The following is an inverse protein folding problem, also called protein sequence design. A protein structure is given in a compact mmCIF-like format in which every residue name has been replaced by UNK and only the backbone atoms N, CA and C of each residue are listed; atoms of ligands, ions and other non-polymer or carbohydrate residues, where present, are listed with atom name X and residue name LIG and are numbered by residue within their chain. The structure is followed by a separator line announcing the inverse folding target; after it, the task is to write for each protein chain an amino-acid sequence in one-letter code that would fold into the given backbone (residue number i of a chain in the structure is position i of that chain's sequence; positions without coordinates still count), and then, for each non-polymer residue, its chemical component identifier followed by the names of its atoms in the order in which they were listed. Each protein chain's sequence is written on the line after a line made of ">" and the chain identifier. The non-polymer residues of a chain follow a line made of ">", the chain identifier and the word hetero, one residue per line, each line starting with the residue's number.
data_IF_447858592272
#
_entry.id   IF_447858592272
#
_cell.length_a   1.000
_cell.length_b   1.000
_cell.length_c   1.000
_cell.angle_alpha   90.00
_cell.angle_beta   90.00
_cell.angle_gamma   90.00
#
_symmetry.space_group_name_H-M   'P 1'
#
loop_
_entity.id
_entity.type
_entity.pdbx_description
1 polymer ?
#
# COMPACT_ATOMS: atom_id res chain seq x y z
N UNK A 1 -32.60 -19.98 23.15
CA UNK A 1 -33.29 -19.32 24.11
C UNK A 1 -32.28 -18.96 25.28
N UNK A 2 -32.71 -17.64 25.38
CA UNK A 2 -31.80 -16.31 26.22
C UNK A 2 -32.87 -16.81 27.62
N UNK A 3 -34.01 -17.39 27.75
CA UNK A 3 -34.58 -17.49 29.42
C UNK A 3 -34.06 -18.63 29.96
N UNK A 4 -33.65 -18.97 29.34
CA UNK A 4 -33.17 -21.01 29.61
C UNK A 4 -31.47 -20.98 30.13
N UNK A 5 -30.65 -19.80 29.87
CA UNK A 5 -29.18 -19.12 29.76
C UNK A 5 -29.28 -18.53 30.82
N UNK A 6 -30.23 -17.40 30.95
CA UNK A 6 -30.20 -16.81 32.53
C UNK A 6 -31.33 -16.36 33.20
N UNK A 7 -31.22 -16.63 34.43
CA UNK A 7 -32.56 -16.87 35.23
C UNK A 7 -33.12 -15.24 35.56
N UNK A 8 -34.77 -15.22 35.73
CA UNK A 8 -35.46 -13.59 35.42
C UNK A 8 -34.32 -12.85 36.82
N UNK A 9 -34.17 -11.73 36.80
CA UNK A 9 -33.86 -10.53 37.69
C UNK A 9 -35.00 -10.79 38.53
N UNK A 10 -34.85 -9.86 39.67
CA UNK A 10 -35.69 -10.16 40.98
C UNK A 10 -36.63 -8.98 40.35
N UNK A 11 -37.67 -8.64 40.82
CA UNK A 11 -38.39 -7.46 40.82
C UNK A 11 -37.66 -6.24 41.28
N UNK A 12 -37.16 -5.21 40.25
CA UNK A 12 -36.70 -4.31 40.29
C UNK A 12 -35.64 -4.17 40.07
N UNK A 13 -34.83 -5.16 40.01
CA UNK A 13 -33.25 -5.57 39.62
C UNK A 13 -32.78 -5.75 38.33
N UNK A 14 -34.17 -5.50 37.33
CA UNK A 14 -34.10 -5.74 35.96
C UNK A 14 -33.02 -4.57 35.17
N UNK A 15 -32.64 -3.73 35.66
CA UNK A 15 -31.70 -2.63 35.18
C UNK A 15 -30.07 -2.77 36.15
N UNK A 16 -30.25 -3.60 37.22
CA UNK A 16 -28.80 -3.84 37.69
C UNK A 16 -27.19 -3.84 37.13
N UNK A 17 -26.25 -4.05 37.54
CA UNK A 17 -25.18 -4.08 37.03
C UNK A 17 -25.21 -5.47 36.53
N UNK A 18 -25.81 -6.20 36.82
CA UNK A 18 -25.59 -7.55 36.57
C UNK A 18 -26.91 -8.66 36.22
N UNK A 19 -27.47 -7.48 35.78
CA UNK A 19 -29.12 -8.16 35.31
C UNK A 19 -29.11 -8.90 33.76
N UNK A 20 -29.99 -9.59 33.72
CA UNK A 20 -30.45 -10.38 32.25
C UNK A 20 -29.79 -9.87 31.18
N UNK A 21 -30.60 -8.65 31.02
CA UNK A 21 -30.49 -7.88 29.70
C UNK A 21 -28.98 -7.69 29.56
N UNK A 22 -28.13 -7.20 30.25
CA UNK A 22 -27.06 -7.13 29.95
C UNK A 22 -26.37 -8.43 29.48
N UNK A 23 -26.04 -9.41 30.27
CA UNK A 23 -25.72 -10.64 29.73
C UNK A 23 -25.64 -10.67 28.36
N UNK A 24 -27.51 -10.77 27.93
CA UNK A 24 -28.24 -11.48 26.90
C UNK A 24 -27.43 -10.40 25.66
N UNK A 25 -27.15 -9.19 25.94
CA UNK A 25 -26.75 -8.20 25.30
C UNK A 25 -25.41 -8.56 24.82
N UNK A 26 -24.50 -8.54 25.76
CA UNK A 26 -22.79 -8.89 25.66
C UNK A 26 -22.75 -9.90 24.60
N UNK A 27 -23.76 -11.18 25.03
CA UNK A 27 -23.52 -12.55 24.45
C UNK A 27 -24.09 -12.08 22.71
N UNK A 28 -24.82 -11.07 22.81
CA UNK A 28 -25.43 -10.91 21.21
C UNK A 28 -24.03 -10.00 20.38
N UNK A 29 -23.48 -9.17 20.92
CA UNK A 29 -22.54 -7.91 20.78
C UNK A 29 -21.22 -8.89 20.36
N UNK A 30 -21.04 -9.82 21.34
CA UNK A 30 -19.79 -10.36 21.26
C UNK A 30 -19.97 -11.44 20.02
N UNK A 31 -20.96 -11.88 19.14
CA UNK A 31 -21.62 -12.92 18.37
C UNK A 31 -21.01 -11.82 16.52
N UNK A 32 -21.58 -11.09 16.94
CA UNK A 32 -21.46 -9.64 15.97
C UNK A 32 -20.54 -9.10 15.92
N UNK A 33 -19.88 -8.62 16.72
CA UNK A 33 -18.45 -8.17 16.97
C UNK A 33 -17.49 -8.86 16.49
N UNK A 34 -17.30 -10.66 16.68
CA UNK A 34 -16.67 -11.38 16.45
C UNK A 34 -16.90 -11.76 15.00
N UNK A 35 -17.56 -11.33 14.35
CA UNK A 35 -18.17 -12.16 12.84
C UNK A 35 -17.89 -10.98 11.72
N UNK A 36 -18.11 -9.91 12.31
CA UNK A 36 -17.71 -8.19 11.87
C UNK A 36 -16.02 -7.99 11.80
N UNK A 37 -15.00 -9.05 12.83
CA UNK A 37 -13.72 -8.52 12.94
C UNK A 37 -13.33 -9.59 12.33
N UNK A 38 -13.95 -10.78 12.04
CA UNK A 38 -13.02 -11.58 11.47
C UNK A 38 -12.86 -11.67 10.40
N UNK A 39 -14.10 -10.74 9.56
CA UNK A 39 -14.27 -10.69 8.04
C UNK A 39 -13.39 -9.80 7.39
N UNK A 40 -13.54 -8.54 8.49
CA UNK A 40 -12.37 -7.55 8.23
C UNK A 40 -11.09 -7.84 8.40
N UNK A 41 -10.34 -8.71 9.46
CA UNK A 41 -9.20 -9.00 9.61
C UNK A 41 -8.51 -9.97 8.32
N UNK A 42 -9.28 -10.92 7.55
CA UNK A 42 -9.10 -12.01 6.89
C UNK A 42 -9.00 -11.03 5.23
N UNK A 43 -10.05 -10.42 4.55
CA UNK A 43 -9.76 -9.20 4.10
C UNK A 43 -8.61 -8.49 4.31
N UNK A 44 -8.11 -7.55 5.21
CA UNK A 44 -7.20 -6.81 5.49
C UNK A 44 -5.63 -8.11 5.66
N UNK A 45 -5.20 -9.07 5.80
CA UNK A 45 -4.81 -9.99 6.30
C UNK A 45 -4.09 -9.94 4.37
N UNK A 46 -5.09 -10.57 3.60
CA UNK A 46 -4.88 -11.10 2.29
C UNK A 46 -4.69 -9.69 1.52
N UNK A 47 -5.06 -8.68 1.56
CA UNK A 47 -4.58 -7.12 1.28
C UNK A 47 -3.02 -6.84 1.61
N UNK A 48 -2.92 -7.19 2.80
CA UNK A 48 -1.51 -6.86 3.21
C UNK A 48 -0.60 -7.57 2.68
N UNK A 49 -1.03 -8.93 2.41
CA UNK A 49 0.09 -9.68 1.56
C UNK A 49 0.68 -9.56 0.52
N UNK A 50 -1.14 -9.05 -0.31
CA UNK A 50 -1.05 -8.79 -2.08
C UNK A 50 -0.22 -7.71 -2.05
N UNK A 51 -0.37 -6.28 -0.81
CA UNK A 51 0.50 -4.95 -1.47
C UNK A 51 1.92 -5.32 -1.37
N UNK A 52 2.41 -6.39 0.02
CA UNK A 52 3.63 -6.36 0.38
C UNK A 52 4.28 -6.79 -1.29
N UNK A 53 4.37 -7.97 -1.85
CA UNK A 53 4.35 -8.96 -3.02
C UNK A 53 3.91 -7.69 -4.32
N UNK A 54 3.31 -7.23 -4.44
CA UNK A 54 3.22 -5.85 -5.24
C UNK A 54 4.07 -4.86 -5.29
N UNK A 55 4.18 -4.44 -4.02
CA UNK A 55 5.13 -3.13 -3.87
C UNK A 55 6.83 -3.92 -4.04
N UNK A 56 7.21 -4.92 -3.77
CA UNK A 56 8.55 -5.62 -4.29
C UNK A 56 8.76 -5.78 -5.30
N UNK A 57 7.70 -6.31 -5.82
CA UNK A 57 7.51 -6.41 -7.84
C UNK A 57 8.03 -5.11 -8.72
N UNK A 58 7.09 -3.92 -8.11
CA UNK A 58 7.30 -2.68 -8.61
C UNK A 58 8.53 -1.99 -8.55
N UNK A 59 8.75 -2.40 -7.16
CA UNK A 59 10.36 -1.93 -6.51
C UNK A 59 11.36 -2.39 -7.95
N UNK A 60 11.16 -3.29 -8.46
CA UNK A 60 12.61 -3.90 -8.93
C UNK A 60 12.30 -3.45 -10.35
N UNK A 61 10.96 -3.01 -10.80
CA UNK A 61 10.99 -1.86 -11.85
C UNK A 61 11.52 -0.57 -11.38
N UNK A 62 11.17 -0.10 -10.77
CA UNK A 62 11.83 1.80 -10.16
C UNK A 62 12.95 1.42 -10.12
N UNK A 63 13.43 0.37 -9.38
CA UNK A 63 15.15 0.70 -8.96
C UNK A 63 15.91 0.26 -10.45
N UNK A 64 14.95 -0.57 -11.45
CA UNK A 64 15.69 -0.46 -12.81
C UNK A 64 15.67 0.65 -13.90
N UNK A 65 14.30 1.31 -13.91
CA UNK A 65 14.07 2.33 -14.90
C UNK A 65 14.71 3.67 -14.23
N UNK A 66 14.65 4.03 -12.87
CA UNK A 66 15.18 5.19 -12.59
C UNK A 66 16.88 5.19 -12.77
N UNK A 67 17.68 4.57 -12.91
CA UNK A 67 18.93 4.40 -13.97
C UNK A 67 18.38 5.36 -15.21
N UNK A 68 17.91 5.34 -15.77
CA UNK A 68 17.35 5.58 -17.14
C UNK A 68 16.76 7.77 -16.71
N UNK A 69 16.67 7.58 -15.50
CA UNK A 69 16.69 9.39 -15.69
C UNK A 69 18.31 9.73 -14.80
N UNK A 70 19.10 8.80 -15.17
CA UNK A 70 20.52 9.26 -15.10
C UNK A 70 21.26 9.47 -16.18
N UNK A 71 22.17 10.58 -16.79
CA UNK A 71 23.31 9.81 -17.84
C UNK A 71 23.73 8.41 -17.53
N UNK A 72 24.08 7.42 -18.65
CA UNK A 72 24.44 6.67 -19.06
C UNK A 72 26.32 7.05 -19.33
N UNK A 73 27.12 6.93 -18.19
CA UNK A 73 28.25 7.11 -18.43
C UNK A 73 28.94 5.74 -19.53
N UNK A 74 28.45 4.30 -19.06
CA UNK A 74 29.02 3.34 -19.69
C UNK A 74 28.63 3.51 -21.47
N UNK A 75 27.48 3.92 -22.03
CA UNK A 75 27.48 4.67 -23.01
C UNK A 75 28.13 5.87 -23.47
N UNK A 76 27.66 7.19 -22.54
CA UNK A 76 29.46 8.05 -22.95
C UNK A 76 30.73 7.59 -23.43
N UNK A 77 30.98 6.87 -22.10
CA UNK A 77 32.57 6.27 -22.29
C UNK A 77 32.68 5.47 -23.85
N UNK A 78 31.48 4.83 -23.81
CA UNK A 78 31.55 3.69 -25.17
C UNK A 78 31.78 4.86 -26.56
N UNK A 79 30.65 5.51 -26.55
CA UNK A 79 31.22 6.83 -28.16
C UNK A 79 32.39 7.28 -27.58
N UNK A 80 32.91 7.49 -26.70
CA UNK A 80 34.28 8.42 -26.72
C UNK A 80 35.44 8.09 -27.07
N UNK A 81 35.20 6.07 -26.83
CA UNK A 81 36.57 5.76 -27.07
C UNK A 81 36.21 5.21 -29.04
N UNK A 82 34.96 5.00 -29.06
CA UNK A 82 34.92 4.80 -30.53
C UNK A 82 34.94 5.98 -31.55
N UNK A 83 35.16 6.91 -31.22
CA UNK A 83 35.54 8.21 -31.53
C UNK A 83 36.57 8.30 -31.48
N UNK A 84 37.72 8.11 -30.31
CA UNK A 84 39.35 7.81 -30.34
C UNK A 84 39.45 6.68 -31.12
N UNK A 85 39.16 5.66 -31.68
CA UNK A 85 39.67 4.52 -32.63
C UNK A 85 39.52 5.10 -33.76
N UNK A 86 38.08 5.84 -34.12
CA UNK A 86 38.23 6.29 -35.35
C UNK A 86 39.29 7.53 -35.95
N UNK A 87 39.64 8.43 -34.95
CA UNK A 87 40.76 9.08 -35.06
C UNK A 87 42.23 8.70 -35.38
N UNK A 88 42.30 7.20 -34.45
CA UNK A 88 43.50 6.61 -34.83
C UNK A 88 43.97 6.15 -36.43
N UNK A 89 42.62 5.65 -36.36
CA UNK A 89 42.76 5.16 -38.28
C UNK A 89 42.25 6.26 -38.81
N UNK A 90 41.62 7.37 -38.71
CA UNK A 90 41.69 8.49 -40.01
C UNK A 90 43.47 9.15 -39.98
N UNK A 91 43.86 9.15 -38.96
CA UNK A 91 45.33 9.62 -38.46
C UNK A 91 46.07 8.50 -39.42
N UNK A 92 46.28 7.52 -38.82
CA UNK A 92 46.93 5.88 -39.64
C UNK A 92 46.84 5.82 -41.15
N UNK A 93 45.37 6.49 -41.70
CA UNK A 93 45.55 6.69 -43.09
C UNK A 93 45.67 7.80 -43.98
N UNK A 94 46.23 8.83 -42.94
CA UNK A 94 46.73 10.02 -44.00
C UNK A 94 45.32 11.02 -43.97
N UNK A 95 43.90 10.59 -43.65
CA UNK A 95 42.82 11.29 -43.68
C UNK A 95 42.92 12.52 -42.48
N UNK A 96 41.94 13.62 -42.85
CA UNK A 96 42.12 14.63 -41.69
C UNK A 96 41.13 14.12 -40.83
N UNK A 97 41.55 14.55 -39.70
CA UNK A 97 40.55 14.23 -38.45
C UNK A 97 39.33 15.14 -38.77
N UNK A 98 39.44 16.17 -39.28
CA UNK A 98 37.96 16.99 -39.52
C UNK A 98 36.94 16.35 -40.44
N UNK A 99 37.09 14.74 -41.00
CA UNK A 99 36.37 14.48 -41.41
C UNK A 99 35.37 13.21 -40.69
N UNK A 100 36.00 13.17 -39.05
CA UNK A 100 35.48 12.25 -38.55
C UNK A 100 34.40 12.95 -37.91
N UNK A 101 32.97 12.31 -37.43
CA UNK A 101 31.72 13.07 -36.72
C UNK A 101 32.62 12.78 -35.72
N UNK A 102 31.97 13.91 -34.55
CA UNK A 102 32.32 13.56 -33.10
C UNK A 102 31.51 13.19 -32.27
N UNK A 103 31.75 12.47 -31.56
CA UNK A 103 30.93 12.02 -30.60
C UNK A 103 29.16 12.63 -30.10
N UNK A 104 28.24 11.86 -30.41
CA UNK A 104 26.93 12.42 -29.92
C UNK A 104 26.35 12.94 -28.53
N UNK A 105 27.43 12.11 -27.54
CA UNK A 105 27.56 12.07 -25.99
C UNK A 105 28.93 12.79 -26.01
N UNK A 106 28.73 13.51 -25.03
CA UNK A 106 30.02 14.78 -24.16
C UNK A 106 29.29 15.25 -22.90
N UNK A 107 30.56 15.23 -21.90
CA UNK A 107 30.83 15.91 -20.47
C UNK A 107 29.84 16.99 -20.62
N UNK A 108 29.76 17.98 -21.59
CA UNK A 108 29.10 19.22 -21.53
C UNK A 108 27.88 19.39 -21.98
N UNK A 109 27.57 18.61 -22.54
CA UNK A 109 25.83 18.58 -23.30
C UNK A 109 25.15 18.18 -21.94
N UNK A 110 24.51 19.11 -21.13
CA UNK A 110 23.73 18.93 -20.29
C UNK A 110 22.24 17.58 -20.32
N UNK A 111 22.32 16.40 -19.84
CA UNK A 111 21.53 15.50 -19.59
C UNK A 111 20.27 15.53 -19.33
N UNK A 112 19.70 15.57 -20.57
CA UNK A 112 17.82 15.63 -20.56
C UNK A 112 17.32 14.14 -20.65
N UNK A 113 16.51 13.58 -19.47
CA UNK A 113 15.87 12.60 -19.55
C UNK A 113 14.96 12.35 -20.73
N UNK A 114 14.68 11.07 -21.81
CA UNK A 114 13.47 11.12 -22.39
C UNK A 114 12.04 11.42 -21.15
N UNK A 115 11.46 11.63 -22.15
CA UNK A 115 9.92 12.62 -21.37
C UNK A 115 8.71 10.75 -20.95
N UNK A 116 9.48 9.99 -22.15
CA UNK A 116 8.59 8.46 -22.04
C UNK A 116 9.36 8.36 -20.70
N UNK A 117 10.76 8.33 -20.57
CA UNK A 117 11.13 7.86 -18.80
C UNK A 117 10.89 8.18 -17.54
N UNK A 118 10.57 9.64 -17.91
CA UNK A 118 9.72 10.12 -16.65
C UNK A 118 8.28 10.26 -16.48
N UNK A 119 7.73 9.95 -17.39
CA UNK A 119 6.19 9.24 -16.93
C UNK A 119 5.75 7.82 -17.01
N UNK A 120 6.78 6.97 -17.12
CA UNK A 120 7.03 5.64 -16.67
C UNK A 120 7.60 5.46 -15.36
N UNK A 121 8.39 6.06 -14.71
CA UNK A 121 8.99 6.31 -13.53
C UNK A 121 7.82 6.84 -12.68
N UNK A 122 7.12 7.62 -13.54
CA UNK A 122 6.50 8.73 -12.10
C UNK A 122 5.09 7.76 -12.36
N UNK A 123 4.66 7.03 -13.07
CA UNK A 123 3.33 6.17 -12.76
C UNK A 123 3.90 4.95 -11.80
N UNK A 124 4.82 4.37 -12.42
CA UNK A 124 5.21 3.12 -11.21
C UNK A 124 5.88 4.06 -9.45
N UNK A 125 6.41 4.95 -9.64
CA UNK A 125 6.41 5.45 -8.49
C UNK A 125 5.30 5.70 -7.52
N UNK A 126 3.82 6.22 -8.37
CA UNK A 126 2.85 6.73 -8.06
C UNK A 126 2.15 5.36 -7.36
N UNK A 127 2.01 4.15 -8.29
CA UNK A 127 1.55 2.72 -8.04
C UNK A 127 2.26 2.43 -6.53
N UNK A 128 4.00 2.48 -6.62
CA UNK A 128 4.49 2.10 -5.33
C UNK A 128 3.71 2.55 -3.80
N UNK A 129 3.34 3.87 -4.42
CA UNK A 129 3.41 4.70 -2.79
C UNK A 129 1.83 4.81 -2.74
N UNK A 130 0.74 4.27 -3.81
CA UNK A 130 -0.41 3.93 -2.80
C UNK A 130 -0.24 2.28 -2.88
N UNK A 131 0.25 1.51 -3.16
CA UNK A 131 0.39 0.28 -2.80
C UNK A 131 0.78 0.25 -1.20
N UNK A 132 1.86 0.87 -0.77
CA UNK A 132 2.48 1.39 0.52
C UNK A 132 1.50 1.70 1.59
N UNK A 133 0.94 2.63 0.74
CA UNK A 133 -0.14 3.75 1.71
C UNK A 133 -1.13 2.71 2.15
N UNK A 134 -1.47 1.62 1.29
CA UNK A 134 -2.34 0.95 1.20
C UNK A 134 -2.13 -0.25 2.23
N UNK A 135 -0.77 -0.73 2.51
CA UNK A 135 -0.47 -1.76 3.43
C UNK A 135 -0.26 -1.01 4.53
N UNK A 136 0.16 0.64 4.83
CA UNK A 136 0.18 1.16 6.18
C UNK A 136 -0.92 1.27 6.83
N UNK A 137 -2.40 1.63 6.24
CA UNK A 137 -3.59 1.80 6.24
C UNK A 137 -4.91 0.24 7.23
N UNK A 138 -3.96 -0.53 6.05
CA UNK A 138 -4.53 -2.03 6.53
C UNK A 138 -3.54 -2.41 7.76
N UNK A 139 -2.45 -2.15 7.95
CA UNK A 139 -1.61 -1.89 9.37
C UNK A 139 -2.32 -1.35 10.03
N UNK A 140 -2.64 0.37 10.45
CA UNK A 140 -3.83 0.59 11.26
C UNK A 140 -5.27 0.12 11.34
N UNK A 141 -6.08 -0.14 10.61
CA UNK A 141 -7.17 -1.12 10.62
C UNK A 141 -7.21 -2.25 11.62
N UNK A 142 -5.95 -3.10 11.26
CA UNK A 142 -6.04 -4.00 12.30
C UNK A 142 -5.79 -3.72 13.48
N UNK A 143 -4.52 -2.82 13.48
CA UNK A 143 -4.84 -2.01 15.51
C UNK A 143 -6.05 -1.75 15.95
N UNK A 144 -6.70 -1.48 15.28
CA UNK A 144 -8.04 -0.72 15.64
C UNK A 144 -9.03 -1.96 15.48
N UNK A 145 -9.02 -3.01 14.92
CA UNK A 145 -9.92 -4.17 15.39
C UNK A 145 -9.68 -4.94 16.25
N UNK A 146 -8.10 -5.10 16.32
CA UNK A 146 -7.26 -5.99 17.42
C UNK A 146 -7.66 -4.81 19.36
N UNK A 147 -7.70 -3.92 19.12
CA UNK A 147 -8.06 -3.18 19.93
C UNK A 147 -9.89 -2.74 20.72
N UNK A 148 -10.39 -3.32 19.23
CA UNK A 148 -11.93 -2.86 19.53
C UNK A 148 -12.44 -4.17 20.15
N UNK A 149 -11.74 -5.41 20.14
CA UNK A 149 -12.26 -6.88 20.34
C UNK A 149 -11.54 -6.86 22.21
N UNK A 150 -10.91 -6.37 22.25
CA UNK A 150 -10.53 -6.21 23.76
C UNK A 150 -10.91 -6.64 24.60
N UNK A 151 -11.48 -7.44 25.67
CA UNK A 151 -12.37 -7.47 26.54
C UNK A 151 -11.78 -6.09 28.00
N UNK A 152 -13.21 -5.06 28.21
CA UNK A 152 -12.99 -4.60 29.24
C UNK A 152 -13.35 -5.66 30.44
N UNK A 153 -12.95 -4.95 31.45
CA UNK A 153 -12.74 -5.61 33.29
C UNK A 153 -14.53 -4.91 33.51
N UNK A 154 -14.71 -5.26 34.44
CA UNK A 154 -16.07 -4.67 35.01
C UNK A 154 -17.37 -5.79 35.09
N UNK A 155 -18.11 -4.75 35.58
CA UNK A 155 -19.49 -5.80 35.66
C UNK A 155 -19.98 -5.80 33.94
N UNK A 156 -21.22 -7.10 33.64
CA UNK A 156 -21.63 -6.99 32.41
C UNK A 156 -22.54 -5.65 31.75
N UNK A 157 -22.91 -4.69 32.84
CA UNK A 157 -23.14 -3.35 32.38
C UNK A 157 -22.06 -2.52 32.20
N UNK A 158 -21.00 -2.69 32.47
CA UNK A 158 -20.12 -1.50 32.21
C UNK A 158 -19.16 -1.90 31.21
N UNK A 159 -19.15 -2.98 31.35
CA UNK A 159 -18.67 -3.86 29.61
C UNK A 159 -19.16 -3.67 28.10
N UNK A 160 -20.80 -3.52 28.80
CA UNK A 160 -21.83 -2.91 27.74
C UNK A 160 -21.96 -1.60 27.16
N UNK A 161 -21.78 -1.03 27.92
CA UNK A 161 -21.30 0.62 27.68
C UNK A 161 -19.78 1.05 27.34
N UNK A 162 -18.64 0.22 27.57
CA UNK A 162 -17.88 0.61 26.80
C UNK A 162 -17.66 -0.18 25.44
N UNK A 163 -18.26 -1.10 25.24
CA UNK A 163 -18.15 -1.52 23.69
C UNK A 163 -18.86 -0.72 23.05
N UNK A 164 -20.19 0.04 23.47
CA UNK A 164 -21.31 0.74 23.03
C UNK A 164 -20.68 1.80 22.19
N UNK A 165 -19.67 2.19 23.23
CA UNK A 165 -19.12 3.67 23.08
C UNK A 165 -17.61 3.48 21.94
N UNK A 166 -17.38 2.10 21.86
CA UNK A 166 -16.12 1.97 20.84
C UNK A 166 -17.15 1.83 19.71
N UNK A 167 -17.87 0.62 19.73
CA UNK A 167 -18.78 0.96 18.34
C UNK A 167 -19.27 2.04 18.00
N UNK A 168 -19.60 3.05 18.47
CA UNK A 168 -20.03 4.21 17.86
C UNK A 168 -19.14 5.22 17.79
N UNK A 169 -17.78 5.14 18.36
CA UNK A 169 -16.60 5.42 17.56
C UNK A 169 -16.00 4.85 16.48
N UNK A 170 -16.43 3.33 16.41
CA UNK A 170 -15.74 2.92 14.69
C UNK A 170 -16.68 3.43 14.14
N UNK A 171 -18.42 3.47 13.90
CA UNK A 171 -19.16 4.07 13.11
C UNK A 171 -18.72 5.62 12.73
N UNK A 172 -18.50 6.12 13.72
CA UNK A 172 -18.35 7.66 13.51
C UNK A 172 -17.22 8.10 13.05
N UNK A 173 -15.66 7.15 12.94
CA UNK A 173 -14.82 7.13 12.09
C UNK A 173 -14.84 6.49 10.98
N UNK A 174 -15.79 5.70 10.30
CA UNK A 174 -16.29 5.30 9.28
C UNK A 174 -15.36 4.23 8.96
N UNK A 175 -14.55 3.37 9.55
CA UNK A 175 -13.81 2.24 9.63
C UNK A 175 -14.63 1.31 8.67
N UNK A 176 -15.03 0.31 8.62
CA UNK A 176 -16.10 -0.11 7.63
C UNK A 176 -15.76 0.27 6.02
N UNK A 177 -15.30 1.61 6.25
CA UNK A 177 -15.73 2.46 4.73
C UNK A 177 -14.25 2.02 4.75
N UNK A 178 -13.17 2.39 5.50
CA UNK A 178 -11.58 2.70 5.53
C UNK A 178 -11.53 1.21 4.40
N UNK A 179 -12.06 -0.23 5.17
CA UNK A 179 -11.97 -1.19 4.90
C UNK A 179 -12.20 -1.61 3.66
N UNK A 180 -13.06 -0.78 3.23
CA UNK A 180 -13.76 -1.06 1.74
C UNK A 180 -13.34 -0.43 0.68
N UNK A 181 -12.28 0.74 1.15
CA UNK A 181 -11.45 1.52 0.05
C UNK A 181 -10.61 0.91 0.12
N UNK A 182 -9.88 0.09 1.08
CA UNK A 182 -8.56 -0.32 0.83
C UNK A 182 -8.37 -1.13 -0.69
N UNK A 183 -9.19 -2.27 -0.83
CA UNK A 183 -9.13 -3.11 -2.17
C UNK A 183 -9.11 -1.87 -3.28
N UNK A 184 -10.03 -0.75 -3.33
CA UNK A 184 -9.79 -0.03 -4.52
C UNK A 184 -8.69 0.51 -4.58
N UNK A 185 -8.01 1.34 -3.63
CA UNK A 185 -6.96 1.64 -3.71
C UNK A 185 -5.84 0.60 -4.19
N UNK A 186 -5.65 -0.27 -3.71
CA UNK A 186 -5.04 -1.61 -4.31
C UNK A 186 -5.37 -1.77 -6.09
N UNK A 187 -5.91 -1.97 -6.19
CA UNK A 187 -6.89 -2.13 -7.75
C UNK A 187 -6.27 -1.02 -8.65
N UNK A 188 -6.33 0.53 -8.00
CA UNK A 188 -6.01 1.79 -8.69
C UNK A 188 -3.80 1.28 -8.74
N UNK A 189 -3.95 1.34 -8.12
CA UNK A 189 -2.30 1.08 -7.60
C UNK A 189 -1.92 0.05 -8.84
N UNK A 190 -2.12 -0.64 -9.12
CA UNK A 190 -1.94 -2.04 -10.08
C UNK A 190 -2.36 -1.81 -11.71
N UNK A 191 -3.66 -0.97 -11.63
CA UNK A 191 -4.15 -0.51 -13.09
C UNK A 191 -2.88 0.67 -13.44
N UNK A 192 -2.86 1.89 -12.50
CA UNK A 192 -1.30 2.26 -12.96
C UNK A 192 -0.13 2.24 -13.17
N UNK A 193 0.57 0.81 -12.96
CA UNK A 193 1.53 0.06 -13.32
C UNK A 193 1.34 -0.46 -13.90
N UNK A 194 0.06 -1.44 -14.53
CA UNK A 194 -0.20 -1.96 -16.04
C UNK A 194 -0.09 -0.92 -17.10
N UNK A 195 -0.61 0.43 -16.54
CA UNK A 195 -0.41 1.52 -17.97
C UNK A 195 1.05 1.97 -18.01
N UNK A 196 1.89 2.16 -16.72
CA UNK A 196 3.58 2.24 -16.98
C UNK A 196 3.79 1.02 -17.66
N UNK A 197 3.31 -0.16 -17.67
CA UNK A 197 4.06 -1.34 -18.39
C UNK A 197 3.87 -1.09 -20.27
N UNK A 198 2.63 -0.57 -20.18
CA UNK A 198 2.24 -0.30 -21.48
C UNK A 198 3.03 0.51 -21.96
N UNK A 199 3.58 1.58 -21.17
CA UNK A 199 4.17 2.32 -22.19
C UNK A 199 5.71 2.24 -22.12
N UNK A 200 5.74 1.52 -21.21
CA UNK A 200 7.69 0.86 -21.28
C UNK A 200 8.06 -0.18 -22.44
N UNK A 201 7.02 -1.09 -22.87
CA UNK A 201 7.06 -1.70 -23.37
C UNK A 201 7.05 -1.13 -25.16
#
# INVERSE_FOLDING_TARGET
>A
DYEQKYPEDAPYEETAPNARVWRTYEDESRIHDANMVEESRDNVDVLLVFAGLFSAVVTTFVVQTSQSLQPDYAAMSASLLYESVLVQRAIANGSSVASITPSPLNPTIPFVPATTDVWVNGLWFTSLFLSLTTALVAVLVKQWLHHYVALPSGTPRDRSFTRQFRYAGFQKWHVQVIIGLLPVLMHLALAIFLVGLVIFL
#
